data_IF_210568757386
#
_entry.id   IF_210568757386
#
_cell.length_a   1.000
_cell.length_b   1.000
_cell.length_c   1.000
_cell.angle_alpha   90.00
_cell.angle_beta   90.00
_cell.angle_gamma   90.00
#
_symmetry.space_group_name_H-M   'P 1'
#
loop_
_entity.id
_entity.type
_entity.pdbx_description
1 polymer ?
#
# COMPACT_ATOMS: atom_id res chain seq x y z
N UNK A 1 6.50 10.19 -2.52
CA UNK A 1 6.25 11.28 -2.72
C UNK A 1 6.04 11.29 -4.40
N UNK A 2 4.45 12.23 -4.90
CA UNK A 2 3.78 12.19 -5.60
C UNK A 2 4.87 12.98 -7.02
N UNK A 3 5.18 12.43 -8.32
CA UNK A 3 5.59 12.95 -9.13
C UNK A 3 5.33 13.51 -10.72
N UNK A 4 3.28 12.90 -10.60
CA UNK A 4 2.32 13.22 -11.72
C UNK A 4 1.27 12.84 -11.41
N UNK A 5 0.17 13.53 -11.86
CA UNK A 5 -1.22 12.92 -11.35
C UNK A 5 -2.21 12.99 -12.37
N UNK A 6 -3.33 12.03 -12.61
CA UNK A 6 -3.52 12.19 -14.26
C UNK A 6 -5.16 13.19 -13.92
N UNK A 7 -5.97 13.23 -15.00
CA UNK A 7 -6.67 14.56 -15.13
C UNK A 7 -7.52 14.53 -14.17
N UNK A 8 -8.26 13.10 -13.91
CA UNK A 8 -9.13 12.80 -12.43
C UNK A 8 -8.67 12.46 -11.90
N UNK A 9 -7.67 13.47 -10.82
CA UNK A 9 -7.01 13.12 -9.31
C UNK A 9 -7.38 14.41 -9.21
N UNK A 10 -7.78 15.13 -7.69
CA UNK A 10 -8.46 16.30 -7.29
C UNK A 10 -7.64 16.79 -6.09
N UNK A 11 -7.17 15.37 -4.99
CA UNK A 11 -7.48 15.29 -4.24
C UNK A 11 -5.36 14.95 -3.47
N UNK A 12 -4.84 15.09 -4.25
CA UNK A 12 -3.13 15.18 -4.64
C UNK A 12 -2.51 15.53 -5.29
N UNK A 13 -1.24 16.44 -5.32
CA UNK A 13 -0.67 16.84 -6.41
C UNK A 13 0.99 17.07 -6.16
N UNK A 14 1.30 17.06 -7.29
CA UNK A 14 3.32 16.70 -7.53
C UNK A 14 3.78 17.22 -6.59
N UNK A 15 4.35 16.92 -5.99
CA UNK A 15 5.06 16.99 -4.52
C UNK A 15 5.03 16.72 -3.26
N UNK A 16 3.50 16.25 -2.91
CA UNK A 16 2.61 15.93 -1.99
C UNK A 16 3.23 13.95 -1.34
N UNK A 17 3.84 14.25 -0.23
CA UNK A 17 3.88 13.18 0.54
C UNK A 17 2.53 12.12 0.86
N UNK A 18 2.49 10.87 0.36
CA UNK A 18 1.81 10.31 0.14
C UNK A 18 1.96 8.67 0.67
N UNK A 19 1.19 8.08 1.74
CA UNK A 19 1.09 6.60 1.79
C UNK A 19 0.36 5.90 0.74
N UNK A 20 0.52 4.80 0.37
CA UNK A 20 -0.37 3.85 -0.36
C UNK A 20 -1.38 3.01 -0.06
N UNK A 21 -2.54 2.89 -0.03
CA UNK A 21 -3.03 2.09 0.82
C UNK A 21 -3.85 1.11 0.01
N UNK A 22 -3.38 -0.17 -0.02
CA UNK A 22 -3.42 -2.01 -0.85
C UNK A 22 -4.60 -2.12 -0.94
N UNK A 23 -5.65 -1.48 0.36
CA UNK A 23 -7.24 -1.62 0.15
C UNK A 23 -7.75 -0.54 0.02
N UNK A 24 -8.00 0.39 -0.73
CA UNK A 24 -8.40 1.78 -0.97
C UNK A 24 -9.83 1.17 -0.82
N UNK A 25 -11.19 2.36 -0.23
CA UNK A 25 -13.00 2.15 -0.45
C UNK A 25 -13.06 2.70 -1.75
N UNK A 26 -13.73 1.89 -2.42
CA UNK A 26 -14.68 2.21 -3.81
C UNK A 26 -15.51 3.32 -3.48
N UNK A 27 -16.09 3.45 -2.12
CA UNK A 27 -17.04 4.18 -2.14
C UNK A 27 -18.28 4.19 -2.43
N UNK A 28 -19.12 2.90 -3.37
CA UNK A 28 -20.05 1.79 -4.12
C UNK A 28 -20.56 1.14 -3.23
N UNK A 29 -19.66 0.10 -3.03
CA UNK A 29 -20.18 -1.20 -2.32
C UNK A 29 -21.17 -1.43 -1.41
N UNK A 30 -21.94 -2.13 -1.20
CA UNK A 30 -22.81 -2.26 0.06
C UNK A 30 -21.49 -2.50 1.47
N UNK A 31 -20.47 -2.72 1.08
CA UNK A 31 -19.75 -2.64 2.55
C UNK A 31 -19.00 -0.76 2.87
N UNK A 32 -18.87 -0.49 1.71
CA UNK A 32 -18.45 1.11 1.75
C UNK A 32 -20.22 1.85 2.32
N UNK A 33 -21.15 1.89 1.48
CA UNK A 33 -22.02 2.37 1.83
C UNK A 33 -23.12 1.93 2.67
N UNK A 34 -23.50 0.62 2.72
CA UNK A 34 -24.55 -0.11 3.33
C UNK A 34 -23.85 -0.51 4.90
N UNK A 35 -22.88 -0.97 4.71
CA UNK A 35 -22.43 -1.58 6.03
C UNK A 35 -21.51 -0.48 6.63
N UNK A 36 -21.06 0.26 6.47
CA UNK A 36 -20.05 1.60 6.87
C UNK A 36 -18.86 0.51 7.43
N UNK A 37 -18.54 0.10 6.56
CA UNK A 37 -17.24 -0.79 6.88
C UNK A 37 -16.43 -0.76 5.81
N UNK A 38 -15.84 0.39 5.33
CA UNK A 38 -15.17 0.15 3.91
C UNK A 38 -13.37 -0.31 4.06
N UNK A 39 -13.18 -0.50 5.31
CA UNK A 39 -12.36 -1.74 5.61
C UNK A 39 -12.34 -2.68 5.30
N UNK A 40 -13.67 -3.33 4.45
CA UNK A 40 -13.50 -4.62 3.79
C UNK A 40 -14.11 -4.16 2.53
N UNK A 41 -13.73 -3.60 2.13
CA UNK A 41 -14.13 -3.45 0.40
C UNK A 41 -12.76 -4.56 -0.36
N UNK A 42 -13.64 -5.96 -0.85
CA UNK A 42 -13.21 -5.86 -1.88
C UNK A 42 -13.25 -5.49 -3.48
N UNK A 43 -13.61 -4.49 -3.81
CA UNK A 43 -13.67 -4.21 -4.80
C UNK A 43 -12.37 -3.33 -5.03
N UNK A 44 -12.09 -2.34 -4.06
CA UNK A 44 -10.51 -1.84 -4.34
C UNK A 44 -9.58 -2.38 -4.17
N UNK A 45 -9.49 -3.41 -3.38
CA UNK A 45 -8.89 -4.62 -3.17
C UNK A 45 -8.33 -5.22 -4.57
N UNK A 46 -9.55 -5.59 -5.44
CA UNK A 46 -9.28 -6.36 -6.36
C UNK A 46 -8.74 -5.62 -7.56
N UNK A 47 -9.02 -3.84 -7.66
CA UNK A 47 -8.75 -2.95 -8.52
C UNK A 47 -7.21 -3.03 -7.97
N UNK A 48 -6.72 -2.97 -6.95
CA UNK A 48 -5.26 -2.66 -6.85
C UNK A 48 -4.89 -4.24 -7.52
N UNK A 49 -5.50 -5.39 -7.24
CA UNK A 49 -4.57 -6.20 -7.68
C UNK A 49 -4.26 -6.72 -8.93
N UNK A 50 -5.25 -5.75 -9.72
CA UNK A 50 -5.49 -5.99 -11.43
C UNK A 50 -4.38 -4.85 -11.75
N UNK A 51 -3.78 -3.99 -10.97
CA UNK A 51 -3.19 -3.11 -11.35
C UNK A 51 -1.90 -3.47 -12.30
N UNK A 52 -1.81 -3.36 -13.91
CA UNK A 52 -0.39 -3.78 -14.31
C UNK A 52 0.30 -2.17 -14.54
N UNK A 53 1.06 -2.01 -13.54
CA UNK A 53 1.50 -0.72 -14.18
C UNK A 53 3.25 -1.00 -14.58
N UNK A 54 3.69 -2.30 -14.47
CA UNK A 54 4.81 -2.88 -14.66
C UNK A 54 4.90 -3.53 -16.36
N UNK A 55 6.13 -2.93 -16.74
CA UNK A 55 6.57 -3.82 -17.86
C UNK A 55 8.17 -3.97 -18.17
N UNK A 56 8.36 -5.12 -18.86
CA UNK A 56 9.74 -5.56 -18.98
C UNK A 56 10.36 -6.13 -20.28
N UNK A 57 10.36 -5.04 -20.99
CA UNK A 57 10.08 -4.85 -22.49
C UNK A 57 8.61 -5.28 -22.77
N UNK A 58 8.37 -6.18 -23.57
CA UNK A 58 6.97 -6.41 -23.87
C UNK A 58 6.14 -7.12 -22.81
N UNK A 59 6.50 -7.51 -21.68
CA UNK A 59 6.19 -8.94 -21.14
C UNK A 59 5.51 -7.72 -19.69
N UNK A 60 4.38 -7.74 -19.70
CA UNK A 60 3.78 -7.19 -18.38
C UNK A 60 4.20 -7.94 -17.23
N UNK A 61 4.47 -7.16 -15.75
CA UNK A 61 4.61 -8.23 -14.92
C UNK A 61 4.21 -7.76 -13.84
N UNK A 62 3.40 -8.31 -13.34
CA UNK A 62 2.82 -7.87 -11.72
C UNK A 62 3.20 -7.37 -10.96
N UNK A 63 2.79 -6.82 -9.78
CA UNK A 63 3.43 -6.01 -8.54
C UNK A 63 2.85 -6.46 -7.29
N UNK A 64 3.41 -6.40 -6.50
CA UNK A 64 2.87 -7.23 -5.13
C UNK A 64 1.79 -6.30 -4.82
N UNK A 65 0.24 -6.48 -4.44
CA UNK A 65 -0.60 -6.40 -4.08
C UNK A 65 -1.07 -4.94 -4.69
N UNK A 66 -0.51 -4.98 -6.16
CA UNK A 66 -1.10 -3.29 -7.08
C UNK A 66 -0.15 -2.62 -6.68
N UNK A 67 0.31 -2.32 -5.59
CA UNK A 67 1.33 -1.21 -4.52
C UNK A 67 2.49 -0.86 -5.15
N UNK A 68 3.38 -2.19 -6.04
CA UNK A 68 4.46 -2.20 -6.89
C UNK A 68 5.73 -1.16 -5.75
N UNK A 69 5.48 -1.14 -4.58
CA UNK A 69 6.39 -0.32 -3.67
C UNK A 69 7.80 -0.80 -3.83
N UNK A 70 8.15 -1.50 -4.16
CA UNK A 70 9.89 -2.21 -4.08
C UNK A 70 10.43 -1.98 -5.79
N UNK A 71 9.56 -1.07 -6.60
CA UNK A 71 10.27 -0.21 -7.60
C UNK A 71 10.93 1.29 -7.08
N UNK A 72 11.03 1.92 -7.75
CA UNK A 72 11.67 3.39 -7.21
C UNK A 72 10.74 4.15 -7.74
N UNK A 73 9.77 3.83 -8.83
CA UNK A 73 8.61 4.65 -9.15
C UNK A 73 7.36 3.82 -9.40
N UNK A 74 6.16 3.90 -9.28
CA UNK A 74 5.31 3.15 -8.89
C UNK A 74 3.75 4.13 -9.28
N UNK A 75 2.96 3.63 -10.22
CA UNK A 75 1.94 4.14 -10.82
C UNK A 75 0.79 4.05 -10.62
N UNK A 76 -0.43 4.09 -9.71
CA UNK A 76 -1.43 3.40 -9.00
C UNK A 76 -2.85 4.39 -8.76
N UNK A 77 -4.18 4.06 -9.11
CA UNK A 77 -5.20 4.51 -9.20
C UNK A 77 -5.49 5.71 -7.85
N UNK A 78 -5.50 6.83 -8.19
CA UNK A 78 -5.96 8.09 -7.13
C UNK A 78 -6.36 7.46 -5.84
N UNK A 79 -7.23 6.94 -5.40
CA UNK A 79 -8.28 6.78 -4.55
C UNK A 79 -7.02 6.00 -3.60
N UNK A 80 -6.50 5.35 -3.72
CA UNK A 80 -5.41 4.33 -2.13
C UNK A 80 -4.43 5.86 -2.45
N UNK A 81 -4.12 6.95 -2.76
CA UNK A 81 -2.97 7.64 -2.59
C UNK A 81 -3.80 8.88 -1.57
N UNK A 82 -2.77 8.40 -0.12
CA UNK A 82 -3.24 9.22 1.37
C UNK A 82 -2.29 10.20 1.78
N UNK A 83 -2.65 11.15 1.20
CA UNK A 83 -1.49 12.34 1.85
C UNK A 83 -1.50 12.65 3.23
N UNK A 84 0.18 12.54 3.10
CA UNK A 84 0.62 13.03 4.50
C UNK A 84 0.88 14.00 4.56
N UNK A 85 1.68 14.83 6.05
CA UNK A 85 2.05 16.14 6.23
C UNK A 85 3.76 16.27 5.70
N UNK A 86 4.28 16.92 4.97
CA UNK A 86 5.40 16.54 4.42
C UNK A 86 6.55 16.72 5.80
N UNK A 87 6.32 17.37 6.73
CA UNK A 87 7.28 16.99 8.04
C UNK A 87 7.46 15.53 8.50
N UNK A 88 6.81 14.53 8.17
CA UNK A 88 6.64 13.33 8.37
C UNK A 88 7.93 12.70 7.42
N UNK A 89 8.52 12.12 8.26
CA UNK A 89 9.59 10.96 7.77
C UNK A 89 9.55 10.05 6.77
N UNK A 90 9.26 9.79 5.33
CA UNK A 90 8.60 8.45 4.72
C UNK A 90 9.24 7.31 5.21
N UNK A 91 10.49 7.24 5.79
CA UNK A 91 11.02 5.66 6.38
C UNK A 91 10.25 5.39 7.18
N UNK A 92 9.66 6.15 8.23
CA UNK A 92 8.19 6.04 9.37
C UNK A 92 7.19 5.62 8.63
N UNK A 93 7.01 6.72 7.66
CA UNK A 93 6.06 6.35 7.15
C UNK A 93 5.21 5.43 6.36
N UNK A 94 6.12 4.82 5.14
CA UNK A 94 6.11 3.64 5.19
C UNK A 94 5.72 2.02 5.65
N UNK A 95 5.85 2.55 7.57
CA UNK A 95 5.52 1.59 8.08
C UNK A 95 4.15 1.29 8.78
N UNK A 96 3.04 2.68 8.48
CA UNK A 96 1.59 3.04 8.79
C UNK A 96 1.06 2.78 7.37
N UNK A 97 1.57 2.24 6.41
CA UNK A 97 0.84 1.99 4.99
C UNK A 97 0.32 0.50 5.40
N UNK A 98 0.66 -0.49 6.30
CA UNK A 98 0.43 -2.09 6.57
C UNK A 98 0.83 -1.65 8.16
N UNK A 99 1.79 -2.56 8.39
CA UNK A 99 1.60 -3.02 9.82
C UNK A 99 1.48 -2.04 11.06
N UNK A 100 1.78 -1.06 11.18
CA UNK A 100 1.70 0.11 12.03
C UNK A 100 -0.18 0.36 12.34
N UNK A 101 -0.52 0.66 11.36
CA UNK A 101 -2.43 0.82 11.54
C UNK A 101 -3.05 -0.66 11.50
N UNK A 102 -2.48 -1.94 11.06
CA UNK A 102 -2.84 -2.98 11.35
C UNK A 102 -3.00 -3.24 12.58
N UNK A 103 -1.94 -3.36 13.26
CA UNK A 103 -1.69 -3.26 15.06
C UNK A 103 -2.35 -2.29 16.14
N UNK A 104 -2.18 -0.96 15.77
CA UNK A 104 -3.01 0.31 16.47
C UNK A 104 -4.69 -0.04 15.97
N UNK A 105 -4.93 -0.53 14.73
CA UNK A 105 -6.49 -0.80 14.54
C UNK A 105 -7.05 -2.06 15.17
N UNK A 106 -6.33 -3.11 15.53
CA UNK A 106 -6.63 -4.02 16.44
C UNK A 106 -6.99 -3.95 17.66
N UNK A 107 -6.04 -3.08 18.19
CA UNK A 107 -6.50 -2.81 19.28
C UNK A 107 -7.01 -1.79 19.86
N UNK A 108 -7.31 -0.94 19.03
CA UNK A 108 -8.34 0.53 19.10
C UNK A 108 -9.97 0.07 18.34
N UNK A 109 -9.85 -0.59 17.59
CA UNK A 109 -10.91 -0.69 16.64
C UNK A 109 -11.85 -2.36 16.61
N UNK A 110 -10.92 -2.92 16.63
CA UNK A 110 -11.33 -4.55 16.82
C UNK A 110 -11.79 -4.88 18.22
N UNK A 111 -10.67 -4.63 18.70
CA UNK A 111 -10.39 -5.36 20.84
C UNK A 111 -10.87 -4.09 21.47
N UNK A 112 -11.20 -2.72 20.59
CA UNK A 112 -11.36 -1.74 21.96
C UNK A 112 -10.83 -1.75 23.21
N UNK A 113 -9.69 -1.84 23.33
CA UNK A 113 -9.01 -2.09 24.83
C UNK A 113 -9.10 -0.44 25.86
N UNK A 114 -9.36 -1.09 26.51
CA UNK A 114 -9.75 0.30 27.79
C UNK A 114 -8.30 0.61 28.16
N UNK A 115 -7.99 2.22 28.59
CA UNK A 115 -6.85 2.41 29.45
C UNK A 115 -7.05 1.38 30.68
N UNK A 116 -5.84 1.24 31.43
CA UNK A 116 -5.53 0.28 32.72
C UNK A 116 -5.75 -0.89 31.89
N UNK A 117 -6.18 -1.87 30.96
CA UNK A 117 -6.32 -3.09 31.06
C UNK A 117 -4.71 -3.96 31.03
N UNK A 118 -4.96 -5.51 31.29
CA UNK A 118 -3.94 -6.12 31.03
C UNK A 118 -3.91 -6.79 29.37
N UNK A 119 -3.03 -6.57 28.60
CA UNK A 119 -2.80 -7.05 27.27
C UNK A 119 -1.81 -8.19 26.82
N UNK A 120 -1.86 -8.96 26.45
CA UNK A 120 -1.07 -9.80 25.75
C UNK A 120 -1.50 -10.15 24.24
N UNK A 121 0.10 -9.69 24.06
CA UNK A 121 0.75 -9.72 22.54
C UNK A 121 1.55 -11.03 22.23
N UNK A 122 0.72 -11.21 21.35
CA UNK A 122 1.57 -13.29 20.57
C UNK A 122 1.92 -12.81 19.18
N UNK A 123 3.13 -12.54 19.46
CA UNK A 123 4.08 -12.40 18.27
C UNK A 123 4.44 -10.49 18.09
N UNK A 124 5.57 -10.66 18.37
CA UNK A 124 6.33 -9.02 18.30
C UNK A 124 7.05 -9.12 17.27
N UNK A 125 6.67 -8.24 15.59
CA UNK A 125 7.73 -8.11 14.89
C UNK A 125 9.16 -7.28 15.05
N UNK A 126 9.82 -8.44 15.29
CA UNK A 126 11.76 -7.12 14.65
C UNK A 126 11.78 -7.55 13.66
N UNK A 127 11.82 -6.03 13.26
CA UNK A 127 12.45 -5.95 12.12
C UNK A 127 14.05 -5.45 12.56
N UNK A 128 14.81 -6.57 12.52
CA UNK A 128 15.99 -6.74 12.63
C UNK A 128 16.49 -5.85 11.09
N UNK A 129 16.91 -4.78 11.35
CA UNK A 129 17.49 -3.96 10.29
C UNK A 129 18.98 -4.42 10.47
N UNK A 130 19.86 -4.90 9.65
CA UNK A 130 20.89 -5.41 9.51
C UNK A 130 22.03 -4.04 9.92
N UNK A 131 22.31 -4.21 11.18
CA UNK A 131 23.90 -3.67 11.72
C UNK A 131 24.34 -3.92 10.49
N UNK A 132 25.34 -3.41 10.34
CA UNK A 132 26.65 -3.96 9.39
C UNK A 132 27.62 -5.27 10.03
N UNK A 133 27.18 -6.27 10.02
CA UNK A 133 27.44 -7.53 10.64
C UNK A 133 27.16 -8.83 10.83
N UNK A 134 25.51 -8.67 10.02
CA UNK A 134 24.92 -10.42 10.19
C UNK A 134 25.36 -11.33 9.01
N UNK A 135 25.16 -12.35 9.44
CA UNK A 135 25.66 -13.25 8.31
C UNK A 135 24.44 -13.69 7.41
N UNK A 136 24.92 -13.75 5.62
CA UNK A 136 24.00 -13.79 4.25
C UNK A 136 23.62 -15.43 4.80
N UNK A 137 21.86 -15.28 4.86
CA UNK A 137 21.02 -16.55 4.23
C UNK A 137 20.10 -16.54 3.26
N UNK A 138 21.09 -16.29 2.22
CA UNK A 138 20.09 -16.86 0.88
C UNK A 138 19.77 -18.38 1.11
N UNK A 139 18.36 -18.39 1.01
CA UNK A 139 17.22 -19.86 0.27
C UNK A 139 16.29 -19.02 -0.21
N UNK A 140 16.62 -18.80 -1.77
CA UNK A 140 15.77 -19.12 -3.11
C UNK A 140 15.33 -20.10 -2.95
N UNK A 141 13.77 -19.64 -3.22
CA UNK A 141 12.64 -20.04 -4.43
C UNK A 141 11.89 -19.61 -5.29
N UNK A 142 11.98 -20.21 -6.74
CA UNK A 142 11.73 -19.80 -7.89
C UNK A 142 10.42 -20.89 -7.98
N UNK A 143 9.18 -20.00 -8.35
CA UNK A 143 8.02 -20.51 -8.79
C UNK A 143 7.67 -19.72 -9.82
N UNK A 144 7.35 -19.91 -10.88
CA UNK A 144 6.49 -19.06 -12.00
C UNK A 144 5.35 -19.86 -11.77
N UNK A 145 4.23 -18.83 -12.13
CA UNK A 145 2.95 -19.51 -12.57
C UNK A 145 1.99 -18.25 -13.86
N UNK A 146 1.16 -18.74 -14.48
CA UNK A 146 0.79 -18.13 -16.13
C UNK A 146 -0.20 -17.26 -15.66
N UNK A 147 -0.67 -16.31 -16.51
CA UNK A 147 -0.65 -15.13 -16.99
C UNK A 147 -3.05 -14.89 -17.04
N UNK A 148 -3.59 -14.02 -16.56
CA UNK A 148 -4.82 -13.88 -17.03
C UNK A 148 -4.75 -12.40 -17.49
N UNK A 149 -5.87 -12.12 -18.45
CA UNK A 149 -6.13 -11.10 -19.09
C UNK A 149 -6.84 -9.79 -18.44
N UNK A 150 -6.73 -8.98 -18.80
CA UNK A 150 -8.13 -7.83 -18.80
C UNK A 150 -7.85 -6.12 -18.21
N UNK A 151 -7.59 -5.57 -19.31
CA UNK A 151 -7.47 -4.14 -19.10
C UNK A 151 -8.16 -2.81 -18.44
N UNK A 152 -8.33 -2.21 -17.58
CA UNK A 152 -8.69 -0.74 -16.48
C UNK A 152 -7.95 0.63 -17.15
N UNK A 153 -8.76 1.43 -17.94
CA UNK A 153 -8.51 2.41 -18.68
C UNK A 153 -7.19 3.81 -18.28
N UNK A 154 -7.45 4.74 -19.09
CA UNK A 154 -5.77 5.66 -18.74
C UNK A 154 -6.02 6.73 -17.87
N UNK A 155 -6.98 7.09 -17.29
CA UNK A 155 -7.54 8.54 -17.03
C UNK A 155 -7.35 8.86 -15.52
N UNK A 156 -7.10 7.77 -14.05
CA UNK A 156 -7.53 7.62 -12.79
C UNK A 156 -6.21 7.07 -12.44
N UNK A 157 -5.21 7.78 -12.85
CA UNK A 157 -3.91 7.08 -12.02
C UNK A 157 -2.78 8.42 -11.44
N UNK A 158 -1.96 7.67 -10.64
CA UNK A 158 -1.32 8.92 -9.43
C UNK A 158 0.50 8.01 -9.84
N UNK A 159 0.62 8.77 -10.15
CA UNK A 159 2.58 8.42 -10.35
C UNK A 159 3.35 8.63 -8.91
N UNK A 160 3.87 7.75 -8.15
CA UNK A 160 4.58 8.30 -6.97
C UNK A 160 5.98 7.33 -6.89
N UNK A 161 6.63 8.56 -6.81
CA UNK A 161 8.29 7.88 -5.98
C UNK A 161 8.40 7.09 -4.93
N UNK A 162 8.92 5.90 -4.93
CA UNK A 162 8.73 5.26 -3.63
C UNK A 162 10.23 4.99 -2.50
N UNK A 163 11.33 5.94 -3.43
CA UNK A 163 12.77 5.76 -2.96
C UNK A 163 12.29 6.55 -1.31
N UNK A 164 13.29 6.67 -0.26
CA UNK A 164 13.24 7.45 0.97
C UNK A 164 13.65 8.49 0.20
N UNK A 165 13.60 10.04 -0.03
CA UNK A 165 14.68 11.09 0.07
C UNK A 165 16.24 10.62 0.90
N UNK A 166 17.24 10.59 0.35
CA UNK A 166 18.07 11.01 1.52
C UNK A 166 18.21 12.22 2.46
#
# INVERSE_FOLDING_TARGET
MVTAVGDGVTHVEPGDHVIIAFAPPCGACPYCTGRNQPNLCMNGMTSMFLNQQFRRGDEVVSSMTGCGTFAEETIVPGIPTIKIDTDVPLDVAALVGCGVTTGVGAALNTAKVPPGSSVLVIGAAVSAWPHPGAPDRRSGRDRGSRPPRGETGPGQSVRCYTRCAP
#
